data_IF_034431303960
#
_entry.id   IF_034431303960
#
_cell.length_a   1.000
_cell.length_b   1.000
_cell.length_c   1.000
_cell.angle_alpha   90.00
_cell.angle_beta   90.00
_cell.angle_gamma   90.00
#
_symmetry.space_group_name_H-M   'P 1'
#
loop_
_entity.id
_entity.type
_entity.pdbx_description
1 polymer ?
#
# COMPACT_ATOMS: atom_id res chain seq x y z
N UNK A 1 -24.35 25.88 73.20
CA UNK A 1 -25.51 25.49 72.01
C UNK A 1 -24.40 25.36 70.81
N UNK A 2 -23.66 24.29 70.59
CA UNK A 2 -22.97 24.57 69.18
C UNK A 2 -23.75 22.52 68.61
N UNK A 3 -24.24 23.14 67.49
CA UNK A 3 -24.50 22.00 67.23
C UNK A 3 -23.66 21.42 66.12
N UNK A 4 -23.46 20.37 66.10
CA UNK A 4 -22.43 19.50 64.87
C UNK A 4 -23.11 19.15 63.90
N UNK A 5 -23.13 19.99 62.53
CA UNK A 5 -23.53 19.93 61.42
C UNK A 5 -22.64 18.49 60.87
N UNK A 6 -23.32 17.39 60.93
CA UNK A 6 -22.88 16.19 60.09
C UNK A 6 -22.98 16.39 58.90
N UNK A 7 -21.84 17.12 58.01
CA UNK A 7 -21.82 17.00 56.54
C UNK A 7 -21.84 15.69 56.07
N UNK A 8 -22.49 14.92 55.31
CA UNK A 8 -22.17 13.88 54.95
C UNK A 8 -21.88 13.46 53.39
N UNK A 9 -20.84 13.84 53.22
CA UNK A 9 -20.72 14.02 51.64
C UNK A 9 -20.50 12.45 51.15
N UNK A 10 -21.49 12.78 50.43
CA UNK A 10 -21.54 11.21 49.62
C UNK A 10 -20.60 10.92 48.51
N UNK A 11 -19.57 10.96 48.51
CA UNK A 11 -18.65 10.47 47.03
C UNK A 11 -19.43 9.54 46.56
N UNK A 12 -19.95 10.31 45.32
CA UNK A 12 -20.41 9.25 44.26
C UNK A 12 -19.09 8.85 43.46
N UNK A 13 -18.66 7.36 43.62
CA UNK A 13 -17.77 6.89 43.21
C UNK A 13 -18.06 5.84 41.71
N UNK A 14 -18.02 6.65 40.54
CA UNK A 14 -18.28 6.34 38.97
C UNK A 14 -16.96 5.37 38.97
N UNK A 15 -16.12 5.02 39.71
CA UNK A 15 -15.82 3.45 39.20
C UNK A 15 -16.36 1.76 38.91
N UNK A 16 -17.28 2.23 37.88
CA UNK A 16 -17.99 1.01 37.39
C UNK A 16 -16.79 -0.02 36.89
N UNK A 17 -16.81 -1.01 37.55
CA UNK A 17 -16.07 -2.04 37.44
C UNK A 17 -16.08 -2.80 36.45
N UNK A 18 -15.25 -2.54 35.22
CA UNK A 18 -14.84 -2.98 33.71
C UNK A 18 -14.07 -3.98 34.01
N UNK A 19 -15.22 -4.93 34.04
CA UNK A 19 -14.87 -6.60 33.80
C UNK A 19 -15.11 -6.70 32.24
N UNK A 20 -15.17 -5.58 31.43
CA UNK A 20 -15.12 -6.25 29.97
C UNK A 20 -13.60 -6.06 29.98
N UNK A 21 -12.63 -7.14 28.88
CA UNK A 21 -11.47 -7.11 28.90
C UNK A 21 -11.54 -6.20 27.76
N UNK A 22 -10.90 -4.79 27.60
CA UNK A 22 -10.91 -3.51 26.54
C UNK A 22 -9.71 -3.67 25.87
N UNK A 23 -10.40 -4.87 24.38
CA UNK A 23 -9.79 -5.44 23.67
C UNK A 23 -10.56 -3.89 23.11
N UNK A 24 -9.23 -3.01 22.65
CA UNK A 24 -9.75 -1.73 21.63
C UNK A 24 -10.38 -2.46 19.99
N UNK A 25 -11.59 -2.72 19.91
CA UNK A 25 -12.01 -3.02 18.67
C UNK A 25 -12.55 -1.54 18.15
N UNK A 26 -12.03 -1.56 16.61
CA UNK A 26 -12.36 -2.74 15.92
C UNK A 26 -10.59 -2.95 16.23
N UNK A 27 -10.11 -4.46 15.94
CA UNK A 27 -9.36 -5.10 15.27
C UNK A 27 -9.56 -4.72 13.51
N UNK A 28 -8.43 -5.00 12.53
CA UNK A 28 -8.33 -4.23 11.35
C UNK A 28 -9.07 -5.87 11.09
N UNK A 29 -10.81 -5.29 10.41
CA UNK A 29 -11.67 -6.22 9.83
C UNK A 29 -11.48 -6.49 8.72
N UNK A 30 -10.46 -5.83 7.60
CA UNK A 30 -10.04 -6.53 6.29
C UNK A 30 -9.56 -8.11 5.97
N UNK A 31 -9.24 -9.04 6.66
CA UNK A 31 -8.90 -9.97 6.98
C UNK A 31 -9.83 -10.94 8.21
N UNK A 32 -10.42 -12.33 7.73
CA UNK A 32 -11.33 -12.64 8.36
C UNK A 32 -10.61 -13.87 9.37
N UNK A 33 -9.23 -13.92 9.29
CA UNK A 33 -8.04 -14.56 10.28
C UNK A 33 -7.14 -13.32 10.14
N UNK A 34 -6.66 -13.44 11.98
CA UNK A 34 -5.97 -12.64 12.21
C UNK A 34 -4.89 -13.25 13.10
N UNK A 35 -2.87 -12.92 12.99
CA UNK A 35 -2.50 -13.79 13.96
C UNK A 35 -2.79 -13.90 15.16
N UNK A 36 -3.41 -13.40 16.12
CA UNK A 36 -4.27 -14.32 17.23
C UNK A 36 -4.76 -15.54 17.16
N UNK A 37 -5.05 -15.77 15.75
CA UNK A 37 -6.10 -17.16 15.50
C UNK A 37 -5.09 -18.15 15.08
N UNK A 38 -4.03 -17.86 14.56
CA UNK A 38 -2.95 -18.41 13.98
C UNK A 38 -2.14 -18.85 15.14
N UNK A 39 -1.87 -18.36 16.72
CA UNK A 39 -1.64 -18.98 17.49
C UNK A 39 -1.26 -20.44 18.08
N UNK A 40 0.05 -20.91 18.06
CA UNK A 40 -0.03 -22.37 18.27
C UNK A 40 -1.06 -23.14 18.98
N UNK A 41 -1.61 -22.79 19.90
CA UNK A 41 -2.31 -22.67 21.17
C UNK A 41 -3.36 -22.89 20.95
N UNK A 42 -4.20 -22.70 19.33
CA UNK A 42 -5.34 -22.43 19.03
C UNK A 42 -5.70 -23.93 18.09
N UNK A 43 -6.88 -24.30 18.06
CA UNK A 43 -7.30 -25.36 17.17
C UNK A 43 -7.11 -24.59 15.74
N UNK A 44 -7.09 -25.74 14.77
CA UNK A 44 -6.40 -25.34 13.09
C UNK A 44 -5.20 -24.46 13.09
N UNK A 45 -4.77 -24.13 13.93
CA UNK A 45 -3.89 -22.85 13.87
C UNK A 45 -2.69 -23.16 12.52
N UNK A 46 -2.41 -24.07 12.08
CA UNK A 46 -1.73 -24.68 11.09
C UNK A 46 -2.37 -24.33 9.82
N UNK A 47 -3.48 -24.66 9.40
CA UNK A 47 -4.45 -24.28 8.38
C UNK A 47 -4.60 -22.68 8.58
N UNK A 48 -5.09 -22.09 9.95
CA UNK A 48 -4.90 -20.84 9.80
C UNK A 48 -3.38 -20.05 9.27
N UNK A 49 -2.72 -20.34 9.80
CA UNK A 49 -1.33 -20.04 9.60
C UNK A 49 -0.98 -20.19 7.58
N UNK A 50 -1.35 -20.62 7.03
CA UNK A 50 -1.22 -21.35 5.57
C UNK A 50 -2.19 -20.23 4.70
N UNK A 51 -2.88 -19.46 5.98
CA UNK A 51 -4.56 -18.59 5.01
C UNK A 51 -3.89 -17.21 4.99
N UNK A 52 -3.87 -17.02 6.81
CA UNK A 52 -3.03 -15.25 6.74
C UNK A 52 -1.62 -14.82 6.21
N UNK A 53 -1.07 -15.93 5.61
CA UNK A 53 0.44 -14.97 4.90
C UNK A 53 0.01 -14.88 3.65
N UNK A 54 -0.93 -15.53 3.09
CA UNK A 54 -1.37 -15.02 1.72
C UNK A 54 -1.54 -14.06 0.57
N UNK A 55 -1.65 -12.67 2.07
CA UNK A 55 -2.53 -11.75 1.18
C UNK A 55 -1.47 -10.55 1.94
N UNK A 56 -1.34 -10.06 0.59
CA UNK A 56 -1.37 -8.52 -0.14
C UNK A 56 0.83 -8.19 -0.38
N UNK A 57 1.67 -9.02 0.14
CA UNK A 57 2.97 -8.87 0.06
C UNK A 57 3.67 -9.82 -1.05
N UNK A 58 3.91 -8.86 -1.96
CA UNK A 58 4.26 -10.03 -3.10
C UNK A 58 5.67 -10.62 -2.49
N UNK A 59 5.50 -12.38 -3.05
CA UNK A 59 7.21 -13.07 -2.59
C UNK A 59 8.33 -12.62 -3.01
N UNK A 60 9.07 -12.64 -2.17
CA UNK A 60 10.63 -11.98 -2.59
C UNK A 60 12.26 -13.02 -2.42
N UNK A 61 11.11 -14.05 -2.13
CA UNK A 61 12.39 -15.24 -2.23
C UNK A 61 11.63 -16.73 -1.88
N UNK A 62 12.17 -17.95 -1.58
CA UNK A 62 11.96 -19.01 -1.29
C UNK A 62 12.66 -19.77 -0.05
N UNK A 63 12.38 -21.30 -0.18
CA UNK A 63 12.87 -21.95 1.01
C UNK A 63 13.89 -22.76 0.71
N UNK A 64 14.83 -22.50 0.96
CA UNK A 64 15.89 -23.51 0.41
C UNK A 64 15.95 -25.34 0.95
N UNK A 65 15.84 -26.26 -0.48
CA UNK A 65 15.67 -26.95 -0.55
C UNK A 65 16.50 -28.22 0.32
N UNK A 66 18.24 -27.61 0.73
CA UNK A 66 19.00 -28.08 1.17
C UNK A 66 18.56 -27.77 3.26
N UNK A 67 18.23 -26.55 3.44
CA UNK A 67 18.84 -26.46 4.71
C UNK A 67 17.56 -25.83 5.29
N UNK A 68 16.18 -25.85 4.72
CA UNK A 68 14.90 -25.43 5.27
C UNK A 68 14.74 -24.31 5.67
N UNK A 69 15.62 -23.52 5.10
CA UNK A 69 15.75 -22.18 5.59
C UNK A 69 15.09 -21.11 4.21
N UNK A 70 14.34 -19.31 4.92
CA UNK A 70 14.41 -18.85 3.95
C UNK A 70 15.13 -18.16 3.32
N UNK A 71 15.30 -17.99 1.81
CA UNK A 71 16.54 -17.32 1.24
C UNK A 71 15.63 -16.52 0.63
N UNK A 72 16.48 -15.23 0.83
CA UNK A 72 15.83 -13.43 -0.02
C UNK A 72 16.69 -13.71 -1.59
N UNK A 73 16.09 -13.63 -2.59
CA UNK A 73 16.55 -13.39 -3.87
C UNK A 73 16.36 -12.04 -4.02
N UNK A 74 17.49 -11.18 -4.26
CA UNK A 74 17.97 -9.72 -4.42
C UNK A 74 16.75 -9.39 -6.03
N UNK A 75 16.55 -10.25 -6.87
CA UNK A 75 16.28 -10.35 -8.35
C UNK A 75 14.73 -10.33 -7.80
N UNK A 76 13.91 -10.76 -6.78
CA UNK A 76 12.86 -10.88 -6.61
C UNK A 76 12.31 -9.58 -5.96
N UNK A 77 13.26 -8.67 -5.55
CA UNK A 77 13.33 -7.37 -4.93
C UNK A 77 12.54 -6.87 -6.07
N UNK A 78 11.72 -5.77 -5.47
CA UNK A 78 11.19 -4.48 -6.92
C UNK A 78 12.42 -3.65 -6.50
N UNK A 79 12.86 -2.88 -7.20
CA UNK A 79 13.81 -2.22 -7.40
C UNK A 79 13.27 -0.10 -8.05
N UNK A 80 13.11 0.30 -7.01
CA UNK A 80 12.69 1.90 -7.76
C UNK A 80 13.78 2.36 -7.87
N UNK A 81 13.47 2.51 -9.39
CA UNK A 81 14.73 3.56 -10.46
C UNK A 81 14.01 5.09 -10.16
N UNK A 82 15.14 5.85 -9.53
CA UNK A 82 14.71 7.57 -9.22
C UNK A 82 15.83 8.25 -10.20
N UNK A 83 15.17 9.26 -11.14
CA UNK A 83 16.14 9.47 -11.38
C UNK A 83 16.46 10.93 -10.74
N UNK A 84 17.64 11.52 -11.37
CA UNK A 84 18.22 12.97 -11.02
C UNK A 84 17.16 13.45 -11.08
N UNK A 85 16.61 14.41 -10.27
CA UNK A 85 15.90 15.53 -9.93
C UNK A 85 16.49 17.26 -9.86
N UNK A 86 17.91 17.46 -10.16
CA UNK A 86 18.61 18.41 -9.80
C UNK A 86 17.99 19.00 -11.21
N UNK A 87 17.91 20.74 -11.05
CA UNK A 87 16.93 21.47 -12.12
C UNK A 87 15.59 20.93 -12.96
N UNK A 88 15.14 19.88 -12.33
CA UNK A 88 13.75 19.73 -12.87
C UNK A 88 12.99 21.13 -13.08
N UNK A 89 12.49 21.58 -13.89
CA UNK A 89 11.66 22.64 -13.71
C UNK A 89 10.24 22.51 -13.67
N UNK A 90 9.73 21.24 -14.39
CA UNK A 90 8.47 20.90 -14.09
C UNK A 90 7.98 20.50 -12.72
N UNK A 91 6.41 21.58 -12.05
CA UNK A 91 6.00 21.50 -10.79
C UNK A 91 4.83 20.00 -10.77
N UNK A 92 4.27 19.74 -9.68
CA UNK A 92 3.26 18.98 -9.50
C UNK A 92 1.91 19.93 -10.34
N UNK A 93 1.82 20.99 -10.32
CA UNK A 93 0.64 21.86 -10.31
C UNK A 93 0.95 22.39 -11.16
N UNK A 94 0.08 23.31 -12.17
CA UNK A 94 0.18 23.93 -13.12
C UNK A 94 -0.64 25.16 -12.85
N UNK A 95 -0.27 26.31 -13.74
CA UNK A 95 -1.04 28.01 -13.46
C UNK A 95 -2.28 27.72 -13.61
N UNK A 96 -2.99 28.38 -13.35
CA UNK A 96 -4.67 28.85 -13.92
C UNK A 96 -4.91 29.53 -15.08
N UNK A 97 -3.67 30.43 -15.26
CA UNK A 97 -3.03 31.26 -16.68
C UNK A 97 -2.60 30.60 -17.80
N UNK A 98 -2.87 29.25 -18.07
CA UNK A 98 -2.33 28.21 -19.48
C UNK A 98 -3.77 28.76 -20.04
N UNK A 99 -3.55 28.28 -21.30
CA UNK A 99 -4.57 28.35 -22.39
C UNK A 99 -5.42 26.80 -22.01
N UNK A 100 -6.99 26.48 -22.23
CA UNK A 100 -7.40 25.34 -22.49
C UNK A 100 -7.19 24.83 -23.75
N UNK A 101 -6.42 23.33 -23.60
CA UNK A 101 -6.15 22.22 -24.60
C UNK A 101 -7.00 21.50 -24.38
N UNK A 102 -7.49 21.13 -25.19
CA UNK A 102 -8.64 19.90 -26.01
C UNK A 102 -7.46 19.05 -26.74
N UNK A 103 -7.14 17.43 -26.07
CA UNK A 103 -6.45 16.51 -26.13
C UNK A 103 -7.38 15.51 -26.87
N UNK A 104 -7.03 14.98 -27.88
CA UNK A 104 -7.85 14.05 -28.68
C UNK A 104 -6.89 12.37 -28.22
N UNK A 105 -7.79 11.58 -28.30
CA UNK A 105 -7.03 10.60 -27.79
C UNK A 105 -5.66 9.59 -28.81
N UNK A 106 -4.75 9.17 -28.26
CA UNK A 106 -3.83 9.33 -28.90
C UNK A 106 -3.98 7.79 -29.72
N UNK A 107 -3.28 7.72 -30.88
CA UNK A 107 -3.77 6.75 -31.57
C UNK A 107 -2.21 6.22 -32.22
N UNK A 108 -1.91 4.52 -32.21
CA UNK A 108 -1.19 4.20 -32.51
C UNK A 108 -0.46 4.28 -34.21
N UNK A 109 -1.33 5.21 -35.30
CA UNK A 109 -1.29 5.47 -36.26
C UNK A 109 -0.71 7.22 -36.30
N UNK A 110 -0.79 7.96 -35.19
CA UNK A 110 -0.31 9.11 -34.18
C UNK A 110 1.23 8.57 -34.29
N UNK A 111 1.43 7.74 -33.68
CA UNK A 111 2.64 7.34 -33.00
C UNK A 111 3.57 7.01 -34.60
N UNK A 112 2.92 6.01 -35.28
CA UNK A 112 3.90 5.58 -36.23
C UNK A 112 4.33 7.13 -37.47
N UNK A 113 3.21 7.75 -37.40
CA UNK A 113 3.59 9.08 -38.39
C UNK A 113 4.65 9.97 -37.06
N UNK A 114 4.60 9.74 -36.42
CA UNK A 114 5.13 10.95 -35.53
C UNK A 114 6.84 10.35 -35.48
N UNK A 115 6.96 8.97 -35.64
CA UNK A 115 8.26 8.42 -34.91
C UNK A 115 9.21 7.81 -36.40
N UNK A 116 8.61 7.42 -37.45
CA UNK A 116 8.46 6.55 -38.42
C UNK A 116 8.61 6.61 -39.86
N UNK A 117 7.25 7.09 -40.01
CA UNK A 117 6.76 7.87 -41.15
C UNK A 117 7.82 8.36 -42.69
N UNK A 118 8.43 9.89 -41.32
CA UNK A 118 9.45 10.51 -41.89
C UNK A 118 10.80 9.92 -42.77
N UNK A 119 11.65 8.75 -41.84
CA UNK A 119 12.33 8.03 -42.12
C UNK A 119 12.00 7.02 -43.58
N UNK A 120 10.34 6.20 -43.50
CA UNK A 120 10.53 5.06 -44.50
C UNK A 120 9.98 6.76 -45.67
N UNK A 121 9.58 7.46 -45.79
CA UNK A 121 9.36 8.40 -46.97
C UNK A 121 10.62 8.93 -47.57
N UNK A 122 12.03 9.25 -46.88
CA UNK A 122 13.15 9.57 -47.39
C UNK A 122 13.99 8.20 -47.79
N UNK A 123 13.67 7.08 -47.25
CA UNK A 123 13.93 6.11 -48.16
C UNK A 123 13.47 5.45 -49.72
N UNK A 124 11.99 5.65 -49.19
CA UNK A 124 11.68 5.28 -50.53
C UNK A 124 11.61 6.57 -51.81
N UNK A 125 11.87 7.81 -51.22
CA UNK A 125 12.12 8.77 -52.07
C UNK A 125 13.50 8.21 -52.49
N UNK A 126 14.69 8.37 -52.25
CA UNK A 126 15.81 8.24 -52.15
C UNK A 126 16.04 6.72 -53.11
N UNK A 127 15.42 5.75 -53.25
CA UNK A 127 15.02 4.88 -53.84
C UNK A 127 14.17 4.96 -55.47
N UNK A 128 13.58 5.97 -55.47
CA UNK A 128 13.33 6.29 -56.65
C UNK A 128 13.51 6.81 -57.40
N UNK A 129 15.15 7.74 -56.96
CA UNK A 129 15.51 8.49 -57.77
C UNK A 129 17.25 7.63 -58.65
#
# INVERSE_FOLDING_TARGET
MQGSTLQIVRSLRTSSFSLGKKTRDPFDQRFEVTGKHAKRDKPHHKQVQSILAKHIVPEVGGFSRKTGKYCIIPEMIPNIVVPDLTDCELKPYVSYKVPDVVQSQFTAKELFDACYAPSIIEEHNASKR
#
